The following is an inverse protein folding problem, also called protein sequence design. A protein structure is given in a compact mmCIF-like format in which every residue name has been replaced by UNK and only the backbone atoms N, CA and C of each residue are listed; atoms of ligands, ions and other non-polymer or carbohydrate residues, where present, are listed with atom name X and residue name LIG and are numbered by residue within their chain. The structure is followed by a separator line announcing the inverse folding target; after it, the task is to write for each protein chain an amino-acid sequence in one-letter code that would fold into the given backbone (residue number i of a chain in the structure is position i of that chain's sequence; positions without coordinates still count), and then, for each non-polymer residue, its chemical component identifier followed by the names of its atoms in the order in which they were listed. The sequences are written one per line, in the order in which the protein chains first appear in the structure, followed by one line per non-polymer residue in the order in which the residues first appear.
data_IF_150531275381
#
_entry.id   IF_150531275381
#
_cell.length_a   1.000
_cell.length_b   1.000
_cell.length_c   1.000
_cell.angle_alpha   90.00
_cell.angle_beta   90.00
_cell.angle_gamma   90.00
#
_symmetry.space_group_name_H-M   'P 1'
#
loop_
_entity.id
_entity.type
_entity.pdbx_description
1 polymer ?
#
# COMPACT_ATOMS: atom_id res chain seq x y z
N UNK A 1 20.75 -27.72 -10.82
CA UNK A 1 20.43 -27.25 -9.91
C UNK A 1 19.66 -26.14 -9.97
N UNK A 2 18.46 -26.31 -8.70
CA UNK A 2 16.88 -25.41 -8.64
C UNK A 2 17.92 -23.86 -8.38
N UNK A 3 18.21 -22.71 -9.11
CA UNK A 3 18.90 -21.30 -8.55
C UNK A 3 18.04 -21.01 -7.20
N UNK A 4 17.12 -20.94 -7.72
CA UNK A 4 16.15 -20.21 -6.87
C UNK A 4 16.47 -21.24 -5.02
N UNK A 5 16.53 -22.67 -4.68
CA UNK A 5 16.46 -23.25 -4.05
C UNK A 5 18.39 -22.78 -2.91
N UNK A 6 18.97 -22.81 -4.11
CA UNK A 6 20.30 -22.70 -3.59
C UNK A 6 20.35 -21.19 -3.34
N UNK A 7 19.53 -19.87 -3.88
CA UNK A 7 19.96 -18.83 -3.13
C UNK A 7 19.00 -18.46 -1.92
N UNK A 8 17.78 -19.27 -1.77
CA UNK A 8 17.34 -19.47 -0.21
C UNK A 8 18.43 -20.16 0.79
N UNK A 9 18.49 -21.47 0.28
CA UNK A 9 19.68 -21.97 1.20
C UNK A 9 20.93 -20.57 1.76
N UNK A 10 21.41 -20.14 0.78
CA UNK A 10 22.37 -19.06 1.24
C UNK A 10 22.11 -17.79 1.71
N UNK A 11 20.79 -17.67 1.51
CA UNK A 11 20.13 -16.27 1.89
C UNK A 11 20.11 -16.79 4.00
N UNK A 12 19.80 -17.98 3.73
CA UNK A 12 19.67 -18.29 5.31
C UNK A 12 20.76 -18.62 6.51
N UNK A 13 21.92 -18.86 5.50
CA UNK A 13 23.20 -18.70 6.10
C UNK A 13 23.90 -17.60 6.43
N UNK A 14 23.19 -16.70 5.70
CA UNK A 14 24.22 -15.88 5.56
C UNK A 14 23.18 -14.95 6.71
N UNK A 15 22.41 -14.89 6.68
CA UNK A 15 21.07 -14.17 8.01
C UNK A 15 21.66 -14.17 9.25
N UNK A 16 21.41 -15.85 9.61
CA UNK A 16 22.10 -16.77 10.63
C UNK A 16 23.67 -16.45 11.16
N UNK A 17 24.42 -16.31 10.17
CA UNK A 17 26.13 -15.78 10.50
C UNK A 17 25.95 -14.44 10.89
N UNK A 18 25.58 -13.71 10.23
CA UNK A 18 25.47 -12.34 10.97
C UNK A 18 24.45 -11.96 11.36
N UNK A 19 23.70 -12.52 12.10
CA UNK A 19 22.97 -12.81 13.42
C UNK A 19 24.04 -13.14 14.68
N UNK A 20 24.61 -14.04 14.77
CA UNK A 20 25.92 -14.39 15.03
C UNK A 20 27.06 -13.48 15.82
N UNK A 21 27.41 -13.17 14.86
CA UNK A 21 28.37 -11.88 15.13
C UNK A 21 28.06 -11.30 15.73
N UNK A 22 26.76 -10.94 16.28
CA UNK A 22 26.30 -9.52 17.02
C UNK A 22 26.07 -10.43 18.46
N UNK A 23 26.70 -10.22 19.59
CA UNK A 23 25.98 -10.85 20.99
C UNK A 23 24.48 -10.67 21.55
N UNK A 24 24.01 -9.65 21.15
CA UNK A 24 22.80 -9.60 21.79
C UNK A 24 21.74 -10.12 20.63
N UNK A 25 21.86 -10.48 19.42
CA UNK A 25 21.01 -11.43 18.56
C UNK A 25 21.03 -12.46 18.46
N UNK A 26 22.06 -13.12 18.92
CA UNK A 26 22.44 -14.78 19.28
C UNK A 26 21.37 -15.38 20.00
N UNK A 27 20.33 -14.83 20.61
CA UNK A 27 19.09 -15.55 21.08
C UNK A 27 18.16 -15.42 19.58
N UNK A 28 18.07 -14.34 18.62
CA UNK A 28 17.47 -14.11 17.67
C UNK A 28 17.86 -15.32 16.76
N UNK A 29 19.00 -15.39 16.22
CA UNK A 29 19.78 -16.68 15.67
C UNK A 29 19.03 -17.50 16.11
N UNK A 30 19.21 -18.21 17.04
CA UNK A 30 18.61 -19.78 17.61
C UNK A 30 17.16 -19.89 17.20
N UNK A 31 16.51 -18.42 17.52
CA UNK A 31 14.95 -18.50 16.97
C UNK A 31 15.04 -18.80 15.89
N UNK A 32 15.77 -18.22 14.82
CA UNK A 32 15.11 -18.50 13.82
C UNK A 32 15.75 -19.82 12.89
N UNK A 33 16.56 -20.13 13.93
CA UNK A 33 17.52 -21.60 13.43
C UNK A 33 16.21 -23.10 13.77
N UNK A 34 15.83 -22.39 15.38
CA UNK A 34 14.24 -23.30 15.49
C UNK A 34 12.85 -23.32 14.86
N UNK A 35 12.70 -22.09 14.58
CA UNK A 35 11.33 -21.76 13.46
C UNK A 35 11.48 -21.86 12.12
N UNK A 36 12.76 -21.82 11.35
CA UNK A 36 13.44 -21.81 10.19
C UNK A 36 12.41 -20.05 9.57
N UNK A 37 13.31 -20.06 8.49
CA UNK A 37 13.63 -18.11 8.30
C UNK A 37 12.08 -17.73 7.75
N UNK A 38 11.38 -18.93 6.69
CA UNK A 38 10.45 -18.98 6.35
C UNK A 38 9.18 -18.10 7.18
N UNK A 39 8.95 -19.17 8.20
CA UNK A 39 7.89 -18.57 9.59
C UNK A 39 8.95 -16.73 10.40
N UNK A 40 9.78 -16.68 10.58
CA UNK A 40 10.35 -15.99 11.32
C UNK A 40 10.03 -14.55 9.72
N UNK A 41 10.01 -14.78 8.69
CA UNK A 41 9.98 -13.49 7.63
C UNK A 41 8.36 -13.40 7.75
N UNK A 42 7.47 -14.29 7.91
CA UNK A 42 5.82 -14.20 7.78
C UNK A 42 5.74 -13.11 9.04
N UNK A 43 6.17 -13.79 10.51
CA UNK A 43 5.95 -13.07 11.63
C UNK A 43 6.24 -11.56 11.28
N UNK A 44 7.73 -11.18 11.28
CA UNK A 44 7.87 -9.90 10.33
C UNK A 44 7.03 -8.91 9.65
N UNK A 45 6.38 -9.42 8.71
CA UNK A 45 5.65 -9.13 7.76
C UNK A 45 4.10 -8.68 8.50
N UNK A 46 4.03 -10.17 9.80
CA UNK A 46 2.34 -9.11 9.87
C UNK A 46 2.75 -8.29 10.83
N UNK A 47 3.64 -8.22 11.45
CA UNK A 47 4.32 -6.90 12.54
C UNK A 47 4.58 -5.77 11.69
N UNK A 48 4.76 -5.69 10.43
CA UNK A 48 5.04 -4.67 9.69
C UNK A 48 3.65 -3.90 9.42
N UNK A 49 2.71 -4.89 8.74
CA UNK A 49 1.56 -4.59 8.02
C UNK A 49 0.81 -4.15 10.03
N UNK A 50 1.09 -4.71 10.90
CA UNK A 50 0.57 -4.22 11.91
C UNK A 50 0.57 -2.91 12.55
N UNK A 51 2.41 -2.82 12.75
CA UNK A 51 2.88 -1.45 12.80
C UNK A 51 2.40 -0.05 11.57
N UNK A 52 2.23 -0.55 10.45
CA UNK A 52 1.85 0.34 9.26
C UNK A 52 0.72 1.13 9.43
N UNK A 53 -0.24 -0.36 9.88
CA UNK A 53 -1.76 -0.02 10.13
C UNK A 53 -2.33 1.21 11.22
N UNK A 54 -0.75 0.56 12.42
CA UNK A 54 -1.06 2.08 13.42
C UNK A 54 -0.65 3.35 13.09
N UNK A 55 0.51 3.23 12.48
CA UNK A 55 1.02 4.32 12.55
C UNK A 55 -0.12 5.39 11.02
N UNK A 56 -0.66 4.41 10.05
CA UNK A 56 -1.58 5.28 9.31
C UNK A 56 -2.46 5.49 9.98
N UNK A 57 -3.29 4.96 11.03
CA UNK A 57 -4.65 5.19 12.05
C UNK A 57 -4.14 6.42 12.56
N UNK A 58 -2.86 6.63 13.49
CA UNK A 58 -2.93 7.59 14.42
C UNK A 58 -2.16 8.90 14.08
N UNK A 59 -1.58 8.77 12.60
CA UNK A 59 -0.63 10.08 12.19
C UNK A 59 -1.17 10.45 10.89
N UNK A 60 -1.58 9.58 10.24
CA UNK A 60 -2.16 9.99 8.82
C UNK A 60 -3.22 10.20 8.72
N UNK A 61 -4.17 9.11 9.30
CA UNK A 61 -5.24 9.48 8.98
C UNK A 61 -5.88 10.74 9.60
N UNK A 62 -5.43 11.26 10.85
CA UNK A 62 -5.63 12.47 11.17
C UNK A 62 -5.47 13.56 10.35
N UNK A 63 -4.18 13.76 10.04
CA UNK A 63 -3.49 14.22 9.09
C UNK A 63 -4.57 14.88 7.78
N UNK A 64 -4.57 13.70 6.75
CA UNK A 64 -5.33 13.47 5.81
C UNK A 64 -6.70 13.62 5.71
N UNK A 65 -7.61 13.37 6.86
CA UNK A 65 -8.77 13.65 7.06
C UNK A 65 -9.28 15.23 7.14
N UNK A 66 -8.92 16.43 7.30
CA UNK A 66 -9.03 17.73 7.34
C UNK A 66 -8.68 18.04 5.55
N UNK A 67 -7.60 17.73 4.95
CA UNK A 67 -7.74 17.73 3.17
C UNK A 67 -8.85 16.76 2.77
N UNK A 68 -9.04 15.84 3.06
CA UNK A 68 -10.22 14.71 2.35
C UNK A 68 -11.43 15.62 2.90
N UNK A 69 -11.75 16.04 3.65
CA UNK A 69 -13.19 16.84 4.42
C UNK A 69 -13.52 17.69 3.22
N UNK A 70 -12.13 19.05 3.01
CA UNK A 70 -11.72 20.29 2.14
C UNK A 70 -12.26 19.71 0.75
N UNK A 71 -11.40 18.67 0.46
CA UNK A 71 -11.89 18.14 -1.38
C UNK A 71 -13.16 17.68 -1.54
N UNK A 72 -14.41 16.90 -0.63
CA UNK A 72 -15.24 16.40 -0.68
C UNK A 72 -16.27 18.21 -0.76
N UNK A 73 -15.73 18.97 -0.09
CA UNK A 73 -16.37 20.49 0.07
C UNK A 73 -16.38 21.40 -1.39
N UNK A 74 -15.26 20.72 -1.82
CA UNK A 74 -15.02 21.84 -3.23
C UNK A 74 -15.59 21.01 -4.60
N UNK A 75 -15.27 19.71 -4.21
CA UNK A 75 -15.41 18.91 -5.47
C UNK A 75 -16.75 17.67 -5.21
N UNK A 76 -18.07 18.07 -6.01
CA UNK A 76 -18.98 17.22 -5.51
C UNK A 76 -18.61 15.73 -6.37
N UNK A 77 -18.26 15.60 -7.10
CA UNK A 77 -18.06 14.12 -7.64
C UNK A 77 -16.47 13.89 -7.68
N UNK A 78 -15.93 14.24 -6.32
CA UNK A 78 -14.74 13.28 -5.81
C UNK A 78 -15.45 12.38 -4.72
N UNK A 79 -15.25 11.28 -4.29
CA UNK A 79 -14.96 10.49 -3.39
C UNK A 79 -14.23 9.20 -3.54
N UNK A 80 -13.76 8.68 -2.64
CA UNK A 80 -12.98 6.77 -2.54
C UNK A 80 -13.92 5.70 -2.53
N UNK A 81 -13.94 5.30 -4.06
CA UNK A 81 -14.77 3.65 -4.09
C UNK A 81 -14.41 2.75 -3.39
N UNK A 82 -15.63 1.93 -2.80
CA UNK A 82 -15.21 0.65 -2.20
C UNK A 82 -14.84 -0.38 -3.46
N UNK A 83 -14.16 -1.01 -2.81
CA UNK A 83 -13.36 -2.42 -3.65
C UNK A 83 -14.92 -2.80 -4.56
N UNK A 84 -15.67 -3.28 -3.73
CA UNK A 84 -17.50 -4.04 -4.32
C UNK A 84 -17.60 -3.09 -5.68
N UNK A 85 -17.85 -1.78 -5.31
CA UNK A 85 -18.29 -0.81 -6.60
C UNK A 85 -17.10 -0.75 -7.63
N UNK A 86 -15.49 -1.10 -7.84
CA UNK A 86 -14.60 -1.11 -9.03
C UNK A 86 -15.01 -1.90 -9.05
N UNK A 87 -15.25 -3.48 -9.05
CA UNK A 87 -15.75 -4.13 -9.16
C UNK A 87 -16.60 -4.72 -10.21
N UNK A 88 -17.55 -4.00 -9.59
CA UNK A 88 -18.99 -3.64 -10.77
C UNK A 88 -18.66 -2.85 -12.06
N UNK A 89 -18.00 -1.34 -11.64
CA UNK A 89 -18.03 -0.32 -12.31
C UNK A 89 -16.62 0.42 -12.14
N UNK A 90 -15.21 -0.48 -13.39
CA UNK A 90 -14.13 0.22 -13.17
C UNK A 90 -14.07 1.61 -13.14
N UNK A 91 -14.68 2.12 -14.27
CA UNK A 91 -14.73 3.76 -14.61
C UNK A 91 -14.97 4.66 -13.35
N UNK A 92 -15.54 3.91 -12.26
CA UNK A 92 -15.97 4.58 -10.65
C UNK A 92 -14.63 4.77 -10.25
N UNK A 93 -13.55 4.82 -10.44
CA UNK A 93 -12.35 5.04 -10.27
C UNK A 93 -11.80 6.71 -10.16
N UNK A 94 -12.42 6.79 -11.40
CA UNK A 94 -12.16 8.54 -11.57
C UNK A 94 -12.30 9.62 -11.11
N UNK A 95 -13.80 9.12 -9.98
CA UNK A 95 -13.39 10.05 -8.90
C UNK A 95 -13.01 9.93 -7.60
N UNK A 96 -11.90 8.86 -8.06
CA UNK A 96 -11.06 8.99 -6.54
C UNK A 96 -9.58 10.22 -6.53
N UNK A 97 -10.09 10.61 -7.91
CA UNK A 97 -9.07 11.54 -8.51
C UNK A 97 -10.24 13.02 -7.78
N UNK A 98 -9.37 14.03 -7.37
CA UNK A 98 -9.97 15.21 -7.40
C UNK A 98 -9.94 15.80 -8.52
N UNK A 99 -10.97 16.72 -8.67
CA UNK A 99 -11.39 17.59 -9.87
C UNK A 99 -11.11 16.78 -11.42
N UNK A 100 -11.34 15.80 -11.36
CA UNK A 100 -10.70 15.19 -12.71
C UNK A 100 -11.92 14.74 -13.44
N UNK A 101 -13.15 14.54 -12.99
CA UNK A 101 -14.43 14.33 -13.59
C UNK A 101 -14.83 15.69 -13.60
N UNK A 102 -14.61 16.71 -12.83
CA UNK A 102 -15.17 18.45 -13.69
C UNK A 102 -14.13 18.68 -14.27
N UNK A 103 -13.22 18.50 -14.42
CA UNK A 103 -12.22 18.57 -16.20
C UNK A 103 -13.04 17.72 -17.40
N UNK A 104 -12.81 16.54 -17.36
CA UNK A 104 -13.74 15.69 -18.20
C UNK A 104 -14.99 16.33 -18.27
N UNK A 105 -15.87 16.66 -17.92
CA UNK A 105 -17.24 17.23 -17.89
C UNK A 105 -17.00 18.85 -18.54
N UNK A 106 -15.99 19.74 -18.41
CA UNK A 106 -15.94 21.15 -18.65
C UNK A 106 -15.46 20.88 -20.13
N UNK A 107 -14.54 20.24 -20.76
CA UNK A 107 -14.17 20.12 -21.86
C UNK A 107 -15.13 19.31 -22.56
N UNK A 108 -15.85 18.63 -22.37
CA UNK A 108 -17.27 17.77 -22.87
C UNK A 108 -18.29 18.93 -23.12
N UNK A 109 -18.77 19.93 -22.42
CA UNK A 109 -19.43 20.86 -22.49
C UNK A 109 -19.07 21.74 -23.20
N UNK A 110 -17.61 21.96 -23.11
CA UNK A 110 -17.04 23.19 -24.04
C UNK A 110 -17.24 22.38 -25.71
N UNK A 111 -17.24 21.11 -25.99
CA UNK A 111 -16.87 21.17 -27.25
C UNK A 111 -18.13 21.19 -27.81
N UNK A 112 -19.55 20.99 -27.48
CA UNK A 112 -20.78 21.04 -28.44
C UNK A 112 -21.16 22.71 -28.52
N UNK A 113 -20.55 23.91 -28.34
CA UNK A 113 -20.47 25.72 -28.91
C UNK A 113 -19.23 24.97 -30.21
N UNK A 114 -18.31 24.64 -30.17
CA UNK A 114 -17.40 25.22 -31.70
C UNK A 114 -17.98 24.31 -32.99
N UNK A 115 -18.86 23.18 -32.94
CA UNK A 115 -19.02 22.10 -33.79
C UNK A 115 -20.67 22.50 -34.06
N UNK A 116 -21.29 24.01 -33.83
CA UNK A 116 -22.39 24.29 -34.37
C UNK A 116 -22.20 25.92 -34.84
N UNK A 117 -21.44 25.93 -36.01
CA UNK A 117 -21.05 26.86 -36.94
C UNK A 117 -21.23 26.17 -38.14
#
# INVERSE_FOLDING_TARGET
MNIKKWMWETATISVVCVLLLNPELVSLALFVDAVGLDIFLLLVEVQIVAVSGYYFHSWFKPILMPFYKCLLKVDPYFFIPTKDSVGKYPMILCHAVPFLMLLIIGVTVAKPVIDMA
#
